data_IF_109106486537
#
_entry.id   IF_109106486537
#
_cell.length_a   1.000
_cell.length_b   1.000
_cell.length_c   1.000
_cell.angle_alpha   90.00
_cell.angle_beta   90.00
_cell.angle_gamma   90.00
#
_symmetry.space_group_name_H-M   'P 1'
#
loop_
_entity.id
_entity.type
_entity.pdbx_description
1 polymer ?
#
# COMPACT_ATOMS: atom_id res chain seq x y z
N UNK A 1 3.48 -7.17 -19.50
CA UNK A 1 1.97 -6.53 -18.70
C UNK A 1 1.22 -7.48 -18.52
N UNK A 2 1.01 -8.49 -19.75
CA UNK A 2 -0.83 -9.28 -19.26
C UNK A 2 -0.35 -10.39 -18.94
N UNK A 3 0.72 -11.44 -19.13
CA UNK A 3 1.39 -12.06 -18.11
C UNK A 3 1.72 -12.21 -16.80
N UNK A 4 2.27 -11.24 -16.71
CA UNK A 4 2.62 -10.43 -15.07
C UNK A 4 1.42 -10.00 -14.70
N UNK A 5 0.12 -9.78 -15.09
CA UNK A 5 -1.15 -9.78 -14.60
C UNK A 5 -1.75 -11.13 -14.39
N UNK A 6 -1.47 -11.77 -15.15
CA UNK A 6 -2.05 -13.54 -14.91
C UNK A 6 -1.90 -14.40 -13.89
N UNK A 7 -0.33 -13.63 -13.74
CA UNK A 7 0.59 -14.60 -12.56
C UNK A 7 -0.56 -13.74 -11.20
N UNK A 8 -0.05 -12.65 -10.98
CA UNK A 8 -0.80 -12.01 -10.13
C UNK A 8 -2.19 -12.16 -9.49
N UNK A 9 -3.39 -12.48 -10.96
CA UNK A 9 -4.56 -12.52 -10.64
C UNK A 9 -4.66 -14.09 -9.68
N UNK A 10 -3.82 -15.19 -10.54
CA UNK A 10 -3.88 -16.37 -9.54
C UNK A 10 -2.98 -16.64 -8.61
N UNK A 11 -2.16 -15.84 -7.99
CA UNK A 11 -1.25 -15.97 -7.26
C UNK A 11 -1.75 -16.00 -5.42
N UNK A 12 -2.97 -15.72 -5.36
CA UNK A 12 -4.10 -16.06 -4.14
C UNK A 12 -4.09 -17.47 -4.17
N UNK A 13 -3.84 -18.06 -5.06
CA UNK A 13 -4.61 -19.46 -4.86
C UNK A 13 -3.77 -20.45 -4.22
N UNK A 14 -4.83 -21.25 -3.13
CA UNK A 14 -3.99 -21.97 -1.92
C UNK A 14 -3.67 -21.42 -0.84
N UNK A 15 -4.21 -19.90 -0.86
CA UNK A 15 -3.79 -19.35 0.36
C UNK A 15 -4.64 -19.57 1.24
N UNK A 16 -4.72 -18.97 2.58
CA UNK A 16 -5.30 -19.16 3.92
C UNK A 16 -6.19 -17.53 4.36
N UNK A 17 -5.04 -16.65 3.75
CA UNK A 17 -5.37 -15.71 4.26
C UNK A 17 -5.43 -14.01 3.22
N UNK A 18 -5.52 -12.65 3.36
CA UNK A 18 -4.94 -11.69 2.85
C UNK A 18 -3.92 -11.65 2.47
N UNK A 19 -3.22 -11.75 4.64
CA UNK A 19 -2.21 -11.37 4.29
C UNK A 19 -0.98 -12.69 3.88
N UNK A 20 -1.59 -13.67 3.67
CA UNK A 20 -0.59 -14.97 2.95
C UNK A 20 -0.56 -14.26 1.04
N UNK A 21 -1.60 -14.11 1.21
CA UNK A 21 -1.74 -13.53 -0.50
C UNK A 21 -0.85 -11.96 -0.71
N UNK A 22 -1.05 -11.15 0.12
CA UNK A 22 -0.11 -10.34 0.06
C UNK A 22 1.20 -10.38 -0.06
N UNK A 23 1.54 -10.90 0.86
CA UNK A 23 2.94 -11.21 0.97
C UNK A 23 3.46 -12.06 -0.32
N UNK A 24 3.06 -12.85 -0.96
CA UNK A 24 3.19 -13.64 -2.25
C UNK A 24 3.31 -12.70 -3.29
N UNK A 25 2.00 -11.50 -3.48
CA UNK A 25 1.92 -10.36 -4.33
C UNK A 25 3.54 -9.59 -4.19
N UNK A 26 3.53 -9.18 -2.53
CA UNK A 26 5.14 -8.32 -2.69
C UNK A 26 6.15 -8.65 -3.09
N UNK A 27 6.17 -10.00 -2.99
CA UNK A 27 7.77 -11.04 -3.28
C UNK A 27 7.66 -11.18 -4.79
N UNK A 28 6.57 -11.36 -5.55
CA UNK A 28 6.82 -11.54 -7.11
C UNK A 28 7.02 -10.14 -7.39
N UNK A 29 6.48 -8.93 -7.05
CA UNK A 29 6.60 -7.73 -7.60
C UNK A 29 8.06 -7.05 -7.33
N UNK A 30 8.71 -7.87 -6.13
CA UNK A 30 10.21 -7.57 -5.71
C UNK A 30 11.07 -8.33 -6.43
N UNK A 31 10.76 -9.46 -6.49
CA UNK A 31 11.81 -10.48 -7.54
C UNK A 31 11.76 -10.24 -8.70
N UNK A 32 10.93 -10.10 -9.46
CA UNK A 32 10.76 -9.67 -11.12
C UNK A 32 10.70 -8.80 -11.64
N UNK A 33 10.23 -7.53 -10.98
CA UNK A 33 11.04 -6.27 -11.17
C UNK A 33 12.35 -6.36 -11.20
N UNK A 34 12.94 -6.29 -12.21
CA UNK A 34 13.98 -6.28 -12.69
C UNK A 34 15.09 -5.46 -13.83
N UNK A 35 16.28 -4.72 -13.17
CA UNK A 35 17.22 -4.55 -13.78
C UNK A 35 17.29 -4.86 -15.60
N UNK A 36 17.20 -4.53 -16.97
CA UNK A 36 17.37 -5.18 -17.88
C UNK A 36 18.73 -5.54 -18.47
N UNK A 37 19.39 -4.24 -18.02
CA UNK A 37 21.12 -5.35 -18.07
C UNK A 37 21.81 -5.60 -17.05
N UNK A 38 21.59 -4.54 -15.72
CA UNK A 38 22.38 -5.74 -14.96
C UNK A 38 21.57 -6.80 -13.89
N UNK A 39 20.43 -7.48 -14.54
CA UNK A 39 19.84 -8.00 -13.60
C UNK A 39 19.06 -8.30 -12.43
N UNK A 40 19.22 -6.74 -11.33
CA UNK A 40 19.79 -6.79 -10.13
C UNK A 40 17.92 -6.34 -10.06
N UNK A 41 17.82 -6.72 -8.48
CA UNK A 41 16.37 -6.09 -8.63
C UNK A 41 15.91 -4.82 -8.10
N UNK A 42 15.42 -4.11 -9.13
CA UNK A 42 14.75 -2.16 -9.20
C UNK A 42 14.34 -2.07 -7.78
N UNK A 43 13.22 -2.38 -7.04
CA UNK A 43 12.87 -1.98 -6.17
C UNK A 43 13.87 -2.24 -4.56
N UNK A 44 14.04 -1.32 -3.90
CA UNK A 44 14.71 -1.22 -2.29
C UNK A 44 13.17 -2.20 -1.34
N UNK A 45 12.41 -1.27 -1.61
CA UNK A 45 11.37 -1.91 -0.73
C UNK A 45 9.90 -1.80 -1.54
N UNK A 46 8.92 -2.55 -1.17
CA UNK A 46 7.37 -2.98 -1.40
C UNK A 46 7.04 -3.66 -0.48
N UNK A 47 5.50 -2.57 -0.80
CA UNK A 47 4.56 -2.55 0.62
C UNK A 47 3.38 -3.28 -0.21
N UNK A 48 2.45 -3.74 1.05
CA UNK A 48 0.92 -3.79 0.40
C UNK A 48 0.48 -3.48 2.11
N UNK A 49 -0.91 -2.21 2.03
CA UNK A 49 -1.48 -2.01 2.90
C UNK A 49 -3.02 -1.94 2.56
N UNK A 50 -3.85 -2.17 3.36
CA UNK A 50 -5.20 -2.12 3.27
C UNK A 50 -5.89 -1.16 4.72
N UNK A 51 -6.96 -0.38 4.35
CA UNK A 51 -7.40 0.26 5.72
C UNK A 51 -8.41 -1.00 6.27
N UNK A 52 -8.00 -0.93 7.18
CA UNK A 52 -9.02 -1.97 8.47
C UNK A 52 -9.25 -1.34 9.42
N UNK A 53 -10.55 -1.27 10.16
CA UNK A 53 -11.15 -1.12 11.46
C UNK A 53 -10.04 -1.22 12.51
N UNK A 54 -10.00 -0.24 13.10
CA UNK A 54 -9.18 -0.21 14.20
C UNK A 54 -9.24 -1.73 15.40
N UNK A 55 -10.73 -1.63 15.75
CA UNK A 55 -11.30 -2.70 16.69
C UNK A 55 -11.00 -4.12 16.05
N UNK A 56 -10.54 -4.59 15.06
CA UNK A 56 -10.39 -5.65 14.28
C UNK A 56 -9.00 -5.67 14.30
N UNK A 57 -7.93 -5.15 14.22
CA UNK A 57 -6.64 -5.18 14.95
C UNK A 57 -6.24 -6.14 15.92
N UNK A 58 -5.53 -7.24 15.45
CA UNK A 58 -4.66 -7.52 16.35
C UNK A 58 -4.05 -7.06 17.73
N UNK A 59 -3.82 -7.38 18.96
CA UNK A 59 -3.24 -6.26 20.14
C UNK A 59 -1.70 -5.54 19.73
N UNK A 60 -1.20 -6.40 19.19
CA UNK A 60 -0.07 -5.84 18.42
C UNK A 60 -0.11 -4.16 17.78
N UNK A 61 -1.10 -5.13 16.51
CA UNK A 61 -1.17 -3.14 15.64
C UNK A 61 -1.98 -2.14 16.26
N UNK A 62 -2.76 -3.09 17.48
CA UNK A 62 -3.51 -1.64 18.44
C UNK A 62 -2.41 -1.09 19.35
N UNK A 63 -2.04 -1.72 19.73
CA UNK A 63 -0.64 -0.78 20.55
C UNK A 63 0.55 0.50 19.49
N UNK A 64 1.09 -0.48 18.72
CA UNK A 64 1.43 0.54 17.57
C UNK A 64 0.43 1.65 17.31
N UNK A 65 -0.71 1.53 16.95
CA UNK A 65 -1.59 2.79 16.77
C UNK A 65 -1.78 3.78 17.46
N UNK A 66 -1.83 3.06 18.82
CA UNK A 66 -2.43 4.20 20.08
C UNK A 66 -1.31 4.85 20.03
N UNK A 67 0.28 4.47 20.34
CA UNK A 67 1.53 5.37 20.33
C UNK A 67 1.47 6.23 19.49
N UNK A 68 0.58 6.55 18.38
CA UNK A 68 0.95 7.27 17.41
C UNK A 68 0.03 8.71 17.57
N UNK A 69 -0.77 8.12 18.31
CA UNK A 69 -1.72 9.46 18.76
C UNK A 69 -1.80 9.60 20.29
N UNK A 70 -0.81 10.90 20.71
CA UNK A 70 -0.31 11.35 21.74
C UNK A 70 -1.84 11.73 22.46
N UNK A 71 -2.39 10.85 22.99
CA UNK A 71 -3.45 10.89 24.21
C UNK A 71 -5.12 11.69 23.18
N UNK A 72 -4.92 11.16 21.89
CA UNK A 72 -6.56 11.70 21.47
C UNK A 72 -7.17 9.81 21.42
N UNK A 73 -8.53 9.63 22.01
CA UNK A 73 -9.68 8.78 21.75
C UNK A 73 -9.82 8.57 20.19
N UNK A 74 -9.88 8.00 19.91
CA UNK A 74 -10.58 7.50 18.61
C UNK A 74 -11.18 6.93 18.56
N UNK A 75 -12.65 6.31 17.73
CA UNK A 75 -13.49 5.33 17.97
C UNK A 75 -12.75 3.80 16.97
N UNK A 76 -13.63 2.72 17.58
CA UNK A 76 -13.62 1.47 17.51
C UNK A 76 -13.67 1.11 16.09
N UNK A 77 -14.61 1.74 15.32
CA UNK A 77 -14.34 2.07 13.74
C UNK A 77 -13.42 2.93 12.89
N UNK A 78 -12.61 3.47 13.50
CA UNK A 78 -11.48 3.97 13.44
C UNK A 78 -10.74 3.18 11.85
N UNK A 79 -10.63 3.25 10.90
CA UNK A 79 -9.89 3.03 9.71
C UNK A 79 -8.21 3.82 9.97
N UNK A 80 -7.44 2.51 9.59
CA UNK A 80 -6.04 1.81 10.05
C UNK A 80 -5.48 1.71 8.82
N UNK A 81 -4.50 2.74 8.25
CA UNK A 81 -4.02 1.79 6.94
C UNK A 81 -2.76 1.16 7.59
N UNK A 82 -3.55 -0.23 7.24
CA UNK A 82 -2.43 -1.61 7.66
C UNK A 82 -1.55 -2.23 6.89
N UNK A 83 -0.36 -2.63 7.33
CA UNK A 83 0.54 -3.07 6.49
C UNK A 83 0.37 -4.74 6.57
N UNK A 84 -0.37 -5.67 5.45
CA UNK A 84 -0.69 -6.60 5.27
C UNK A 84 0.60 -7.26 4.78
N UNK A 85 1.52 -6.74 4.08
CA UNK A 85 3.13 -7.48 3.37
C UNK A 85 4.10 -6.41 3.16
N UNK A 86 5.27 -6.96 3.49
CA UNK A 86 6.44 -6.16 3.34
C UNK A 86 7.69 -6.83 2.61
N UNK A 87 8.46 -6.58 1.83
CA UNK A 87 9.71 -7.50 1.08
C UNK A 87 10.63 -5.95 0.70
N UNK A 88 12.25 -6.33 0.73
CA UNK A 88 13.23 -5.02 0.58
C UNK A 88 14.63 -5.59 1.24
N UNK A 89 15.25 -5.14 0.76
CA UNK A 89 16.67 -5.78 0.86
C UNK A 89 17.41 -5.41 2.33
N UNK A 90 17.05 -5.24 3.07
CA UNK A 90 16.67 -5.50 4.68
C UNK A 90 16.18 -6.61 5.30
N UNK A 91 16.88 -7.53 5.72
CA UNK A 91 15.97 -8.58 6.55
C UNK A 91 14.61 -7.90 7.54
N UNK A 92 15.16 -6.72 8.26
CA UNK A 92 13.96 -6.59 9.12
C UNK A 92 12.58 -5.63 8.21
N UNK A 93 12.80 -5.90 6.56
CA UNK A 93 11.40 -5.48 5.94
C UNK A 93 10.91 -6.33 5.34
N UNK A 94 11.24 -7.93 5.26
CA UNK A 94 10.53 -8.86 5.15
C UNK A 94 9.60 -9.58 5.80
N UNK A 95 9.10 -8.68 7.24
CA UNK A 95 8.26 -9.08 7.70
C UNK A 95 7.19 -8.02 8.22
N UNK A 96 5.87 -8.09 8.40
CA UNK A 96 5.01 -7.23 9.19
C UNK A 96 5.21 -7.29 10.63
N UNK A 97 5.83 -8.29 11.08
CA UNK A 97 6.18 -8.39 12.69
C UNK A 97 7.42 -7.62 12.63
N UNK A 98 7.98 -7.79 12.09
CA UNK A 98 9.43 -6.78 11.95
C UNK A 98 9.62 -5.53 11.83
N UNK A 99 8.64 -4.78 11.25
CA UNK A 99 8.25 -3.77 10.47
C UNK A 99 8.50 -3.00 11.56
N UNK A 100 9.85 -1.75 11.66
CA UNK A 100 9.41 -0.78 12.67
C UNK A 100 8.86 0.49 13.18
N UNK A 101 8.14 0.91 11.67
CA UNK A 101 7.52 2.12 11.46
C UNK A 101 6.29 1.96 10.06
N UNK A 102 5.36 2.45 10.05
CA UNK A 102 4.18 1.70 9.47
C UNK A 102 3.56 0.74 9.39
N UNK A 103 2.64 0.67 10.35
CA UNK A 103 2.70 -1.13 10.69
C UNK A 103 1.30 -0.55 10.73
N UNK A 104 0.62 -0.14 11.10
CA UNK A 104 -0.88 0.57 11.33
C UNK A 104 -1.25 2.14 11.28
N UNK A 105 -1.21 2.82 10.34
CA UNK A 105 -1.66 4.36 10.85
C UNK A 105 -2.95 4.74 11.17
N UNK A 106 -3.10 5.61 12.32
CA UNK A 106 -4.78 5.37 12.47
C UNK A 106 -5.35 7.25 11.50
N UNK A 107 -6.57 6.76 10.71
CA UNK A 107 -7.25 8.03 9.97
C UNK A 107 -7.92 8.10 10.94
N UNK A 108 -8.23 8.99 12.21
CA UNK A 108 -9.71 9.31 12.69
C UNK A 108 -10.25 10.77 12.16
N UNK A 109 -9.51 11.02 11.34
CA UNK A 109 -10.21 12.73 9.91
C UNK A 109 -9.35 12.88 9.22
N UNK A 110 -10.01 13.96 8.55
CA UNK A 110 -9.38 14.75 7.28
C UNK A 110 -8.64 15.14 7.77
N UNK A 111 -8.49 15.82 8.81
CA UNK A 111 -7.35 16.54 10.06
C UNK A 111 -5.77 15.71 9.82
N UNK A 112 -6.28 14.55 10.33
CA UNK A 112 -5.00 14.11 10.45
C UNK A 112 -4.46 13.33 9.02
N UNK A 113 -5.48 12.89 8.03
CA UNK A 113 -4.68 12.73 7.05
C UNK A 113 -4.23 13.80 6.04
N UNK A 114 -4.37 15.29 6.17
CA UNK A 114 -3.43 15.83 6.02
C UNK A 114 -2.53 16.59 6.50
N UNK A 115 -2.25 15.94 7.40
CA UNK A 115 -0.91 16.11 8.61
C UNK A 115 0.00 15.00 7.68
N UNK A 116 -0.57 13.77 6.99
CA UNK A 116 0.89 12.74 6.89
C UNK A 116 0.75 13.07 5.46
N UNK A 117 1.73 13.88 4.68
CA UNK A 117 2.28 14.24 3.29
C UNK A 117 1.54 13.09 2.33
N UNK A 118 1.94 11.96 2.68
CA UNK A 118 2.02 10.77 1.76
C UNK A 118 1.01 10.13 1.44
N UNK A 119 0.74 9.93 2.61
CA UNK A 119 -0.76 9.25 2.97
C UNK A 119 -2.05 10.15 1.92
N UNK A 120 -1.74 11.40 2.55
CA UNK A 120 -2.80 12.31 1.71
C UNK A 120 -2.71 12.19 0.18
N UNK A 121 -1.23 12.42 -0.30
CA UNK A 121 -0.83 12.44 -1.75
C UNK A 121 -1.42 10.44 -2.40
N UNK A 122 -1.07 9.61 -1.75
CA UNK A 122 -1.69 8.42 -2.30
C UNK A 122 -3.08 8.27 -2.58
N UNK A 123 -3.79 9.02 -1.55
CA UNK A 123 -4.85 9.11 -1.53
C UNK A 123 -5.94 9.51 -2.92
N UNK A 124 -5.06 10.98 -2.43
CA UNK A 124 -5.63 11.75 -3.68
C UNK A 124 -5.02 11.41 -5.49
N UNK A 125 -4.33 10.72 -5.45
CA UNK A 125 -3.35 10.57 -6.82
C UNK A 125 -3.88 9.04 -7.44
N UNK A 126 -4.65 7.87 -6.20
CA UNK A 126 -5.24 7.20 -6.34
C UNK A 126 -6.35 7.13 -6.99
N UNK A 127 -7.23 8.89 -7.15
CA UNK A 127 -8.71 9.46 -7.26
C UNK A 127 -9.64 9.07 -6.28
N UNK A 128 -9.30 8.67 -4.78
CA UNK A 128 -10.01 8.95 -3.76
C UNK A 128 -10.38 9.99 -3.39
N UNK A 129 -11.81 10.31 -2.93
CA UNK A 129 -11.88 11.07 -1.52
C UNK A 129 -11.43 10.81 -0.58
N UNK A 130 -10.79 11.76 0.59
CA UNK A 130 -10.11 11.32 1.54
C UNK A 130 -11.76 10.92 2.17
N UNK A 131 -12.91 11.44 2.55
CA UNK A 131 -13.82 11.01 2.98
C UNK A 131 -13.99 9.21 2.99
N UNK A 132 -14.01 9.00 1.10
CA UNK A 132 -14.13 7.71 1.56
C UNK A 132 -13.16 6.18 2.08
N UNK A 133 -12.07 7.32 2.41
CA UNK A 133 -11.08 6.41 3.05
C UNK A 133 -11.44 6.13 4.23
N UNK A 134 -11.70 7.56 5.04
CA UNK A 134 -12.35 7.87 6.78
C UNK A 134 -13.91 7.11 6.76
N UNK A 135 -14.54 7.34 5.89
CA UNK A 135 -15.88 6.97 6.96
C UNK A 135 -16.95 6.25 5.13
N UNK A 136 -16.18 5.31 4.26
CA UNK A 136 -16.76 5.22 3.39
C UNK A 136 -18.55 5.54 3.19
N UNK A 137 -19.25 5.65 2.04
CA UNK A 137 -20.75 5.77 1.83
C UNK A 137 -20.89 4.96 0.54
N UNK A 138 -21.73 4.00 0.48
CA UNK A 138 -21.97 3.00 -0.54
C UNK A 138 -22.96 4.01 -1.30
N UNK A 139 -22.98 5.04 -1.66
CA UNK A 139 -24.06 5.67 -2.46
C UNK A 139 -22.75 6.54 -3.52
N UNK A 140 -21.48 6.72 -2.69
CA UNK A 140 -20.39 7.31 -3.97
C UNK A 140 -19.73 6.36 -4.60
N UNK A 141 -19.78 5.16 -4.40
CA UNK A 141 -19.07 4.10 -4.56
C UNK A 141 -19.46 3.79 -6.02
N UNK A 142 -20.71 3.98 -6.91
CA UNK A 142 -20.82 3.15 -7.73
C UNK A 142 -20.71 3.94 -8.91
N UNK A 143 -20.67 5.31 -8.81
CA UNK A 143 -20.09 6.06 -9.48
C UNK A 143 -18.11 5.91 -9.75
N UNK A 144 -17.76 4.98 -9.01
CA UNK A 144 -16.01 5.40 -8.70
C UNK A 144 -15.25 4.45 -9.50
N UNK A 145 -16.48 3.46 -9.85
CA UNK A 145 -15.14 2.41 -10.01
C UNK A 145 -14.66 2.71 -11.70
N UNK A 146 -15.04 3.58 -11.95
CA UNK A 146 -14.05 3.77 -13.55
C UNK A 146 -13.19 4.99 -12.85
N UNK A 147 -12.88 5.33 -12.35
CA UNK A 147 -12.14 6.51 -11.70
C UNK A 147 -10.97 5.84 -10.76
N UNK A 148 -11.04 4.77 -10.32
CA UNK A 148 -10.52 4.40 -9.20
C UNK A 148 -8.90 3.38 -8.96
N UNK A 149 -8.80 2.80 -10.52
CA UNK A 149 -7.78 2.57 -11.04
C UNK A 149 -6.55 3.33 -11.52
N UNK A 150 -5.96 4.45 -10.71
CA UNK A 150 -5.03 5.36 -10.87
C UNK A 150 -4.19 4.81 -10.06
N UNK A 151 -2.62 5.95 -10.42
CA UNK A 151 -1.44 5.34 -9.65
C UNK A 151 -0.98 6.52 -8.39
N UNK A 152 -0.41 6.47 -7.56
CA UNK A 152 0.75 7.37 -6.86
C UNK A 152 1.77 7.13 -7.16
N UNK A 153 2.29 8.34 -7.78
CA UNK A 153 3.54 8.52 -8.59
C UNK A 153 4.50 9.49 -8.15
N UNK A 154 6.03 10.20 -7.65
CA UNK A 154 6.67 10.57 -7.28
C UNK A 154 7.80 10.09 -8.46
N UNK A 155 8.27 10.81 -9.26
CA UNK A 155 9.16 10.86 -10.02
C UNK A 155 10.68 10.91 -9.68
N UNK A 156 10.79 12.11 -8.60
CA UNK A 156 11.57 12.67 -8.53
C UNK A 156 11.42 12.34 -6.45
N UNK A 157 12.47 10.59 -6.48
CA UNK A 157 12.20 10.98 -4.85
C UNK A 157 13.06 11.67 -3.81
N UNK A 158 14.09 12.14 -3.98
CA UNK A 158 15.10 12.86 -3.66
C UNK A 158 14.53 14.55 -3.75
N UNK A 159 14.65 14.70 -1.97
CA UNK A 159 13.69 16.03 -1.94
C UNK A 159 12.42 16.12 -2.41
N UNK A 160 12.01 14.91 -2.87
CA UNK A 160 10.29 15.44 -2.63
C UNK A 160 9.99 16.20 -1.41
N UNK A 161 8.97 16.55 -1.00
CA UNK A 161 7.95 17.24 -0.29
C UNK A 161 7.09 16.20 0.18
N UNK A 162 6.61 15.20 -0.43
CA UNK A 162 5.66 13.85 -0.26
C UNK A 162 6.29 13.29 0.89
N UNK A 163 7.71 12.88 0.58
CA UNK A 163 8.36 11.77 1.41
C UNK A 163 9.45 12.59 2.30
N UNK A 164 8.96 12.68 3.90
CA UNK A 164 9.60 13.36 5.07
C UNK A 164 10.55 12.28 5.07
N UNK A 165 11.00 11.20 4.93
CA UNK A 165 12.01 10.05 5.45
C UNK A 165 13.11 10.09 4.12
N UNK A 166 13.53 11.43 4.20
CA UNK A 166 14.93 11.71 3.27
C UNK A 166 16.02 11.09 3.78
N UNK A 167 16.56 11.20 4.64
CA UNK A 167 17.62 11.23 5.40
C UNK A 167 18.18 9.75 5.74
N UNK A 168 17.04 8.88 6.41
CA UNK A 168 16.68 7.70 7.16
C UNK A 168 16.41 6.55 6.07
N UNK A 169 16.43 6.93 4.49
CA UNK A 169 15.44 6.04 3.46
C UNK A 169 15.84 6.38 2.55
N UNK A 170 15.32 7.59 2.00
CA UNK A 170 15.34 7.45 0.54
C UNK A 170 16.73 7.77 0.05
N UNK A 171 17.75 8.37 0.37
CA UNK A 171 19.09 8.65 0.58
C UNK A 171 20.07 7.51 0.45
N UNK A 172 19.86 6.80 1.64
CA UNK A 172 20.90 5.87 2.12
C UNK A 172 20.37 4.53 0.93
N UNK A 173 19.10 4.66 0.64
CA UNK A 173 19.25 3.18 -0.35
C UNK A 173 18.73 3.38 -1.54
N UNK A 174 19.17 4.88 -2.10
CA UNK A 174 19.47 5.52 -3.16
C UNK A 174 18.28 5.49 -4.08
N UNK A 175 16.91 5.53 -3.90
CA UNK A 175 15.49 5.47 -3.95
C UNK A 175 15.41 6.92 -5.05
N UNK A 176 15.13 6.39 -6.12
CA UNK A 176 15.19 7.40 -7.14
C UNK A 176 13.50 8.40 -7.52
N UNK A 177 12.54 7.06 -7.38
CA UNK A 177 11.17 7.02 -7.87
C UNK A 177 10.64 6.70 -6.76
N UNK A 178 9.17 6.59 -6.69
CA UNK A 178 8.11 5.74 -5.98
C UNK A 178 6.76 5.64 -6.68
N UNK A 179 6.38 4.56 -6.89
CA UNK A 179 5.41 4.27 -7.55
C UNK A 179 4.48 3.50 -6.36
N UNK A 180 2.99 3.99 -6.34
CA UNK A 180 1.80 3.20 -5.88
C UNK A 180 0.69 3.06 -6.37
N UNK A 181 -0.10 1.81 -6.42
CA UNK A 181 -1.13 1.53 -6.99
C UNK A 181 -2.25 0.62 -6.11
N UNK A 182 -3.46 0.81 -6.31
CA UNK A 182 -4.30 0.05 -5.34
C UNK A 182 -5.82 0.70 -5.97
N UNK A 183 -7.05 0.43 -4.93
CA UNK A 183 -8.50 0.38 -5.79
C UNK A 183 -8.65 -0.09 -4.07
N UNK A 184 -9.87 -0.32 -4.51
CA UNK A 184 -11.37 -0.49 -3.54
C UNK A 184 -11.96 -2.00 -3.60
N UNK A 185 -12.03 -2.73 -1.88
CA UNK A 185 -12.65 -3.64 -1.77
C UNK A 185 -14.15 -3.16 -1.63
N UNK A 186 -14.69 -5.02 -2.01
CA UNK A 186 -16.40 -4.47 -1.71
C UNK A 186 -16.51 -4.61 -0.29
N UNK A 187 -15.59 -4.30 0.36
CA UNK A 187 -15.70 -4.10 2.22
C UNK A 187 -15.86 -2.65 2.19
N UNK A 188 -15.71 -1.98 1.07
CA UNK A 188 -14.99 -0.48 1.15
C UNK A 188 -14.06 -0.07 1.73
N UNK A 189 -13.03 -1.02 2.08
CA UNK A 189 -11.85 -0.90 2.15
C UNK A 189 -11.18 -0.46 0.75
N UNK A 190 -9.98 -0.17 1.34
CA UNK A 190 -8.90 0.21 0.13
C UNK A 190 -7.73 -0.38 0.28
N UNK A 191 -6.99 -0.98 -0.58
CA UNK A 191 -5.71 -1.34 -0.21
C UNK A 191 -4.68 -1.01 -1.76
N UNK A 192 -3.48 -0.55 -0.99
CA UNK A 192 -1.94 0.11 -2.16
C UNK A 192 -1.15 -0.79 -2.16
N UNK A 193 -0.71 -0.78 -2.98
CA UNK A 193 0.62 -1.52 -3.06
C UNK A 193 1.65 -0.21 -3.27
N UNK A 194 2.67 -0.10 -2.39
CA UNK A 194 4.07 0.92 -2.61
C UNK A 194 5.33 0.21 -2.96
N UNK A 195 5.63 1.02 -3.72
CA UNK A 195 7.17 0.32 -3.96
C UNK A 195 8.28 1.03 -4.81
N UNK A 196 9.25 1.64 -3.94
CA UNK A 196 10.38 2.17 -3.93
C UNK A 196 11.33 1.80 -4.62
N UNK A 197 11.74 2.69 -5.87
CA UNK A 197 12.82 2.49 -6.77
C UNK A 197 14.08 2.63 -6.64
N UNK A 198 15.10 2.04 -7.01
CA UNK A 198 16.55 2.98 -6.96
C UNK A 198 17.01 2.80 -8.46
N UNK A 199 16.23 2.86 -9.62
CA UNK A 199 16.11 3.88 -11.06
C UNK A 199 15.11 4.78 -10.78
N UNK A 200 15.17 5.28 -12.11
CA UNK A 200 14.17 6.92 -12.73
C UNK A 200 12.92 5.61 -13.17
N UNK A 201 11.66 5.93 -12.93
CA UNK A 201 10.64 4.84 -13.55
C UNK A 201 10.01 5.98 -14.78
N UNK A 202 9.39 6.23 -15.22
CA UNK A 202 8.75 6.82 -16.35
C UNK A 202 7.28 7.00 -16.18
N UNK A 203 6.33 8.29 -16.52
CA UNK A 203 4.95 8.22 -16.07
C UNK A 203 4.08 6.97 -17.14
N UNK A 204 4.89 6.86 -18.08
CA UNK A 204 4.73 5.56 -18.90
C UNK A 204 4.33 4.53 -18.70
N UNK A 205 5.24 3.89 -17.86
CA UNK A 205 5.63 2.67 -17.00
C UNK A 205 4.51 2.73 -15.99
N UNK A 206 4.78 3.94 -15.20
CA UNK A 206 4.24 3.91 -13.95
C UNK A 206 2.37 3.60 -13.97
N UNK A 207 1.86 4.05 -15.69
CA UNK A 207 0.67 3.81 -15.85
C UNK A 207 0.18 2.56 -16.14
N UNK A 208 1.40 1.84 -16.52
CA UNK A 208 0.93 0.03 -16.76
C UNK A 208 0.59 -0.60 -15.58
N UNK A 209 0.40 -0.01 -14.28
CA UNK A 209 0.54 -0.50 -13.24
C UNK A 209 -1.12 -0.26 -12.55
N UNK A 210 -1.80 0.85 -13.19
CA UNK A 210 -3.05 0.87 -13.29
C UNK A 210 -3.95 -0.56 -13.23
N UNK A 211 -3.27 -0.97 -14.73
CA UNK A 211 -4.05 -2.48 -14.72
C UNK A 211 -3.68 -3.59 -13.99
N UNK A 212 -3.03 -3.42 -13.19
CA UNK A 212 -2.19 -4.57 -11.96
C UNK A 212 -3.05 -4.38 -10.77
N UNK A 213 -3.44 -3.16 -10.52
CA UNK A 213 -4.46 -2.89 -9.50
C UNK A 213 -5.76 -4.59 -9.41
N UNK A 214 -6.28 -4.05 -10.78
CA UNK A 214 -7.29 -5.36 -11.12
C UNK A 214 -7.08 -6.22 -10.61
N UNK A 215 -6.05 -6.88 -11.06
CA UNK A 215 -5.62 -8.26 -10.83
C UNK A 215 -5.08 -8.94 -9.66
N UNK A 216 -4.17 -7.16 -8.53
CA UNK A 216 -4.46 -7.74 -7.45
C UNK A 216 -5.92 -7.86 -6.83
N UNK A 217 -6.53 -7.00 -6.96
CA UNK A 217 -7.77 -7.17 -6.44
C UNK A 217 -8.77 -8.61 -6.45
N UNK A 218 -8.41 -9.03 -7.55
CA UNK A 218 -8.96 -10.49 -8.16
C UNK A 218 -8.13 -10.91 -6.66
N UNK A 219 -7.08 -11.26 -6.61
CA UNK A 219 -6.33 -12.08 -6.28
C UNK A 219 -6.64 -12.36 -4.49
N UNK A 220 -6.78 -11.00 -3.92
CA UNK A 220 -6.76 -10.85 -2.51
C UNK A 220 -9.03 -10.68 -2.38
N UNK A 221 -9.20 -10.33 -2.78
CA UNK A 221 -11.03 -10.27 -2.51
C UNK A 221 -11.51 -11.79 -2.42
N UNK A 222 -11.08 -12.57 -2.36
CA UNK A 222 -11.70 -14.30 -1.92
C UNK A 222 -11.48 -14.37 -0.18
N UNK A 223 -10.53 -13.32 0.53
CA UNK A 223 -10.10 -13.43 1.87
C UNK A 223 -10.67 -11.83 2.49
N UNK A 224 -11.47 -11.40 1.57
CA UNK A 224 -12.19 -10.14 3.16
C UNK A 224 -12.33 -10.63 4.22
N UNK A 225 -12.87 -11.73 4.47
CA UNK A 225 -12.80 -12.13 6.00
C UNK A 225 -11.99 -12.80 6.66
N UNK A 226 -11.01 -12.75 5.85
CA UNK A 226 -9.55 -13.61 6.71
C UNK A 226 -8.36 -12.86 6.03
N UNK A 227 -8.29 -11.86 6.77
CA UNK A 227 -6.90 -11.00 6.78
C UNK A 227 -5.95 -11.03 7.10
N UNK A 228 -5.48 -11.73 8.73
CA UNK A 228 -4.89 -11.91 9.39
C UNK A 228 -4.26 -13.56 9.31
N UNK A 229 -3.12 -13.97 9.51
CA UNK A 229 -2.46 -15.18 9.57
C UNK A 229 -1.76 -15.11 10.99
#
# INVERSE_FOLDING_TARGET
>A
MTEFGKILRNIGKGAKSMEETANRIVHHLYDNLIDGESGNQVCSLVRFFKTHPYEELDDELRIFSWGLLKNDSFLPETKCLTLLATVGENPEWNSRKTSKGHKAIPLPGKQAVYQIPMIRNLILQLGLSINMVIKPDLKLLLDSEQSTYNVFYVPDAPNSPYIPAQKEFIIPYGIKSVLGFGGTLPSEDIFAVIMFFKVPVSKEVADFFKTLSLCVKVAVLPFTNAVFT
#
